data_IF_598274858604
#
_entry.id   IF_598274858604
#
_cell.length_a   1.000
_cell.length_b   1.000
_cell.length_c   1.000
_cell.angle_alpha   90.00
_cell.angle_beta   90.00
_cell.angle_gamma   90.00
#
_symmetry.space_group_name_H-M   'P 1'
#
loop_
_entity.id
_entity.type
_entity.pdbx_description
1 polymer ?
#
# COMPACT_ATOMS: atom_id res chain seq x y z
N UNK A 1 1.12 8.03 -3.49
CA UNK A 1 -0.14 8.08 -4.19
C UNK A 1 -1.20 9.45 -3.55
N UNK A 2 -2.06 10.20 -4.28
CA UNK A 2 -3.11 11.16 -3.74
C UNK A 2 -4.08 10.53 -4.07
N UNK A 3 -5.31 10.51 -2.95
CA UNK A 3 -6.42 9.47 -3.52
C UNK A 3 -7.51 10.81 -2.31
N UNK A 4 -8.62 10.13 -2.53
CA UNK A 4 -9.75 11.13 -1.70
C UNK A 4 -10.49 9.89 -0.81
N UNK A 5 -10.76 9.78 0.03
CA UNK A 5 -11.83 8.33 0.61
C UNK A 5 -12.51 9.45 2.09
N UNK A 6 -13.95 9.35 1.96
CA UNK A 6 -15.40 9.48 3.24
C UNK A 6 -14.71 11.98 2.83
N UNK A 7 -14.96 12.10 1.59
CA UNK A 7 -13.99 13.68 0.93
C UNK A 7 -13.07 14.10 2.17
N UNK A 8 -12.22 13.26 1.97
CA UNK A 8 -11.05 13.93 3.02
C UNK A 8 -9.50 13.65 1.82
N UNK A 9 -8.48 14.30 1.65
CA UNK A 9 -7.66 14.20 0.62
C UNK A 9 -6.60 13.27 1.24
N UNK A 10 -6.58 12.09 1.10
CA UNK A 10 -5.30 11.43 1.48
C UNK A 10 -3.89 11.39 0.90
N UNK A 11 -2.85 10.83 1.48
CA UNK A 11 -1.59 10.59 0.75
C UNK A 11 -1.05 9.00 1.35
N UNK A 12 -0.69 8.45 0.64
CA UNK A 12 0.35 7.12 0.37
C UNK A 12 1.53 7.31 0.09
N UNK A 13 2.48 6.59 0.94
CA UNK A 13 3.92 6.29 0.28
C UNK A 13 3.75 5.10 -0.04
N UNK A 14 4.00 4.52 -1.14
CA UNK A 14 3.91 3.40 -1.85
C UNK A 14 5.66 2.69 -2.31
N UNK A 15 6.41 3.12 -0.90
CA UNK A 15 7.64 2.89 -0.36
C UNK A 15 8.45 3.68 -0.62
N UNK A 16 10.21 3.38 -0.64
CA UNK A 16 11.59 4.18 -0.30
C UNK A 16 12.40 4.04 -1.48
N UNK A 17 12.83 5.13 -3.04
CA UNK A 17 13.65 4.54 -3.51
C UNK A 17 15.10 4.95 -3.15
N UNK A 18 16.34 3.94 -2.82
CA UNK A 18 15.98 3.04 -4.89
C UNK A 18 15.43 1.55 -4.04
N UNK A 19 14.93 0.96 -3.43
CA UNK A 19 14.56 -0.09 -2.16
C UNK A 19 13.18 -0.19 -3.53
N UNK A 20 12.41 0.14 -3.59
CA UNK A 20 11.69 0.11 -4.62
C UNK A 20 12.06 0.66 -6.02
N UNK A 21 11.75 0.02 -7.18
CA UNK A 21 11.77 0.31 -8.59
C UNK A 21 10.68 0.82 -8.94
N UNK A 22 10.97 2.21 -10.06
CA UNK A 22 9.93 2.74 -10.49
C UNK A 22 8.71 1.72 -11.24
N UNK A 23 9.13 0.80 -11.57
CA UNK A 23 8.48 -0.31 -12.22
C UNK A 23 7.01 -0.88 -11.28
N UNK A 24 7.69 -1.21 -10.06
CA UNK A 24 7.14 -2.13 -9.37
C UNK A 24 6.42 -0.55 -8.32
N UNK A 25 6.72 0.07 -8.02
CA UNK A 25 6.27 1.81 -7.64
C UNK A 25 4.78 1.94 -8.29
N UNK A 26 4.96 1.78 -9.79
CA UNK A 26 3.82 1.95 -10.91
C UNK A 26 3.01 0.71 -10.47
N UNK A 27 3.32 -0.48 -10.40
CA UNK A 27 2.30 -1.64 -10.00
C UNK A 27 1.56 -1.54 -8.71
N UNK A 28 2.27 -1.03 -7.90
CA UNK A 28 1.47 -0.87 -6.58
C UNK A 28 0.93 0.06 -6.60
N UNK A 29 0.95 1.45 -7.38
CA UNK A 29 -0.01 2.47 -7.52
C UNK A 29 -1.22 1.97 -8.30
N UNK A 30 -1.72 1.02 -9.17
CA UNK A 30 -2.15 0.48 -9.53
C UNK A 30 -2.98 -0.67 -8.94
N UNK A 31 -2.73 -1.51 -8.02
CA UNK A 31 -3.36 -2.02 -7.13
C UNK A 31 -4.10 -0.73 -6.00
N UNK A 32 -3.00 -0.49 -5.59
CA UNK A 32 -4.16 0.47 -4.59
C UNK A 32 -5.22 1.62 -5.21
N UNK A 33 -4.98 1.39 -6.60
CA UNK A 33 -6.50 2.46 -7.47
C UNK A 33 -7.31 0.98 -7.65
N UNK A 34 -7.61 -0.26 -8.14
CA UNK A 34 -7.86 -1.33 -8.13
C UNK A 34 -8.83 -1.53 -6.68
N UNK A 35 -7.90 -1.22 -5.28
CA UNK A 35 -8.29 -1.32 -4.26
C UNK A 35 -9.06 0.02 -3.94
N UNK A 36 -9.29 0.94 -4.19
CA UNK A 36 -10.24 2.05 -3.93
C UNK A 36 -10.80 2.20 -4.82
N UNK A 37 -11.25 1.49 -6.24
CA UNK A 37 -12.41 1.07 -7.15
C UNK A 37 -13.12 -0.16 -5.83
N UNK A 38 -12.68 -0.86 -5.14
CA UNK A 38 -13.79 -1.98 -4.60
C UNK A 38 -14.06 -1.56 -3.69
N UNK A 39 -14.01 0.26 -3.02
CA UNK A 39 -14.53 0.36 -1.72
C UNK A 39 -13.60 0.10 -0.64
N UNK A 40 -12.33 -0.28 -0.65
CA UNK A 40 -11.44 -0.63 0.44
C UNK A 40 -10.30 0.58 0.38
N UNK A 41 -10.04 0.72 1.47
CA UNK A 41 -9.24 2.00 1.85
C UNK A 41 -8.17 1.60 1.65
N UNK A 42 -7.13 1.89 0.51
CA UNK A 42 -5.83 1.67 0.19
C UNK A 42 -4.80 1.75 1.63
N UNK A 43 -4.68 2.60 2.54
CA UNK A 43 -3.72 2.97 3.64
C UNK A 43 -4.05 1.45 4.59
N UNK A 44 -5.38 1.32 4.58
CA UNK A 44 -5.82 -0.27 6.00
C UNK A 44 -4.72 -1.14 4.76
N UNK A 45 -5.03 -1.55 3.66
CA UNK A 45 -4.28 -2.61 2.69
C UNK A 45 -2.97 -2.81 3.05
N UNK A 46 -2.55 -1.75 3.19
CA UNK A 46 -0.86 -1.44 3.25
C UNK A 46 -0.46 -1.67 5.03
N UNK A 47 -1.07 -1.58 5.70
CA UNK A 47 -0.92 -1.78 6.89
C UNK A 47 -0.97 -3.12 7.10
N UNK A 48 -2.10 -3.52 6.57
CA UNK A 48 -2.44 -5.03 6.92
C UNK A 48 -0.98 -6.17 6.10
N UNK A 49 -0.68 -5.39 4.70
CA UNK A 49 0.31 -6.13 4.02
C UNK A 49 1.27 -5.97 5.06
N UNK A 50 2.11 -4.60 5.67
CA UNK A 50 2.80 -4.47 6.61
C UNK A 50 3.12 -5.51 7.69
N UNK A 51 2.21 -5.90 8.30
CA UNK A 51 1.81 -6.55 9.47
C UNK A 51 2.15 -8.09 8.97
N UNK A 52 1.60 -8.69 7.90
CA UNK A 52 1.40 -9.80 7.27
C UNK A 52 3.32 -10.35 7.15
N UNK A 53 3.70 -9.17 6.49
CA UNK A 53 5.60 -9.01 6.22
C UNK A 53 6.39 -9.31 7.77
N UNK A 54 5.67 -8.47 8.65
CA UNK A 54 6.27 -8.42 10.27
C UNK A 54 5.59 -9.96 10.60
N UNK A 55 4.82 -10.55 10.67
CA UNK A 55 4.63 -12.18 11.43
C UNK A 55 5.57 -13.12 10.50
N UNK A 56 5.18 -13.08 9.63
CA UNK A 56 6.31 -14.12 9.06
C UNK A 56 7.59 -14.30 9.52
N UNK A 57 8.16 -13.24 9.94
CA UNK A 57 9.61 -12.66 10.77
C UNK A 57 9.89 -13.28 11.88
N UNK A 58 8.52 -13.62 12.61
CA UNK A 58 8.36 -13.96 13.97
C UNK A 58 8.04 -15.52 13.97
N UNK A 59 7.68 -16.14 13.01
CA UNK A 59 7.35 -17.53 12.83
C UNK A 59 8.24 -18.15 12.19
N UNK A 60 9.56 -17.65 12.07
CA UNK A 60 10.53 -18.24 11.71
C UNK A 60 12.05 -19.14 12.62
N UNK A 61 11.52 -18.53 13.80
CA UNK A 61 12.93 -18.38 14.78
C UNK A 61 12.45 -19.97 15.72
#
# INVERSE_FOLDING_TARGET
>A
MRYYWLGKQKRISLGTYPEIGLREARTLRDEARALFAKGVNPHADRKYKRHAAAVNNILGK
#
